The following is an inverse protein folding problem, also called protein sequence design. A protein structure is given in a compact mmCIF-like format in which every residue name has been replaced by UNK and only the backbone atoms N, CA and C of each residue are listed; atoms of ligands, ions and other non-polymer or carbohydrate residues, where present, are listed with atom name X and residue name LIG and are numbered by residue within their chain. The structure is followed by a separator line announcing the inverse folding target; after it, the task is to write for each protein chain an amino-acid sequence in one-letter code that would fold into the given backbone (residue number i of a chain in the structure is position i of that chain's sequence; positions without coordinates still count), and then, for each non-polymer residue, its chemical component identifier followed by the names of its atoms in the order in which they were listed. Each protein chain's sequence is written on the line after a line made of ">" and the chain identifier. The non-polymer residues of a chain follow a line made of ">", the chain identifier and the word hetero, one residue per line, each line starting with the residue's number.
data_IF_929956550920
#
_entry.id   IF_929956550920
#
_cell.length_a   1.000
_cell.length_b   1.000
_cell.length_c   1.000
_cell.angle_alpha   90.00
_cell.angle_beta   90.00
_cell.angle_gamma   90.00
#
_symmetry.space_group_name_H-M   'P 1'
#
loop_
_entity.id
_entity.type
_entity.pdbx_description
1 polymer ?
#
# COMPACT_ATOMS: atom_id res chain seq x y z
N UNK A 1 -67.33 -29.49 19.48
CA UNK A 1 -66.45 -30.21 18.41
C UNK A 1 -65.68 -28.62 17.63
N UNK A 2 -66.12 -27.84 17.56
CA UNK A 2 -65.84 -26.53 17.05
C UNK A 2 -64.30 -26.13 17.29
N UNK A 3 -63.57 -25.94 18.83
CA UNK A 3 -62.70 -25.50 19.39
C UNK A 3 -61.41 -26.46 18.69
N UNK A 4 -61.53 -27.63 18.79
CA UNK A 4 -60.49 -29.01 18.36
C UNK A 4 -60.02 -28.37 17.04
N UNK A 5 -60.93 -27.54 15.73
CA UNK A 5 -60.68 -27.56 14.50
C UNK A 5 -59.92 -26.23 14.22
N UNK A 6 -60.65 -25.24 15.12
CA UNK A 6 -59.93 -23.88 15.33
C UNK A 6 -58.38 -23.99 15.38
N UNK A 7 -57.92 -24.59 16.83
CA UNK A 7 -56.52 -24.79 16.91
C UNK A 7 -55.55 -25.44 16.26
N UNK A 8 -56.29 -26.53 15.13
CA UNK A 8 -55.38 -27.51 14.42
C UNK A 8 -55.29 -26.71 12.71
N UNK A 9 -56.12 -25.29 12.85
CA UNK A 9 -56.46 -24.89 11.80
C UNK A 9 -54.83 -23.47 12.14
N UNK A 10 -54.86 -22.89 13.05
CA UNK A 10 -53.73 -22.19 13.67
C UNK A 10 -52.74 -22.64 13.69
N UNK A 11 -52.57 -23.73 13.89
CA UNK A 11 -51.48 -24.81 14.26
C UNK A 11 -50.67 -25.09 12.79
N UNK A 12 -51.44 -25.02 11.96
CA UNK A 12 -50.85 -25.15 10.15
C UNK A 12 -50.78 -23.89 9.66
N UNK A 13 -51.01 -22.65 10.21
CA UNK A 13 -50.73 -21.83 9.49
C UNK A 13 -49.24 -21.14 10.21
N UNK A 14 -49.21 -21.45 11.78
CA UNK A 14 -47.96 -20.63 11.92
C UNK A 14 -46.90 -21.64 11.79
N UNK A 15 -46.99 -22.88 10.98
CA UNK A 15 -46.12 -24.10 10.50
C UNK A 15 -45.67 -23.44 8.96
N UNK A 16 -46.49 -23.14 8.29
CA UNK A 16 -46.53 -22.63 7.04
C UNK A 16 -45.60 -21.17 7.15
N UNK A 17 -45.97 -20.34 7.70
CA UNK A 17 -45.50 -19.30 7.78
C UNK A 17 -43.84 -19.13 8.39
N UNK A 18 -43.52 -20.09 9.89
CA UNK A 18 -42.39 -20.60 9.78
C UNK A 18 -41.11 -20.95 8.83
N UNK A 19 -41.94 -21.79 7.89
CA UNK A 19 -41.04 -22.43 6.46
C UNK A 19 -40.82 -21.33 5.46
N UNK A 20 -42.28 -20.27 5.60
CA UNK A 20 -42.53 -19.65 4.45
C UNK A 20 -40.53 -18.75 5.08
N UNK A 21 -40.37 -17.86 6.19
CA UNK A 21 -39.30 -17.11 6.59
C UNK A 21 -38.17 -18.05 6.61
N UNK A 22 -37.97 -18.94 6.55
CA UNK A 22 -36.47 -19.95 6.25
C UNK A 22 -36.02 -20.25 5.20
N UNK A 23 -37.07 -19.94 4.17
CA UNK A 23 -37.15 -19.95 2.46
C UNK A 23 -36.42 -18.59 2.16
N UNK A 24 -36.96 -17.52 2.91
CA UNK A 24 -36.56 -16.19 2.81
C UNK A 24 -34.87 -16.01 3.36
N UNK A 25 -34.48 -16.88 3.78
CA UNK A 25 -32.76 -16.65 4.44
C UNK A 25 -31.90 -17.08 3.50
N UNK A 26 -31.54 -16.04 2.64
CA UNK A 26 -30.26 -16.06 1.98
C UNK A 26 -29.09 -16.90 2.69
N UNK A 27 -28.95 -17.35 1.99
CA UNK A 27 -27.15 -17.78 2.97
C UNK A 27 -26.27 -16.60 2.96
N UNK A 28 -26.14 -15.96 4.07
CA UNK A 28 -25.17 -15.14 3.92
C UNK A 28 -23.80 -15.67 3.66
N UNK A 29 -23.33 -15.32 2.17
CA UNK A 29 -22.14 -15.85 1.52
C UNK A 29 -21.24 -15.44 2.69
N UNK A 30 -20.66 -15.78 3.90
CA UNK A 30 -19.46 -15.33 4.24
C UNK A 30 -18.53 -15.46 3.02
N UNK A 31 -18.36 -14.86 2.36
CA UNK A 31 -17.10 -14.49 1.18
C UNK A 31 -15.84 -14.75 2.06
N UNK A 32 -14.92 -15.40 2.30
CA UNK A 32 -13.76 -15.09 2.84
C UNK A 32 -12.74 -14.30 2.39
N UNK A 33 -13.07 -13.45 3.32
CA UNK A 33 -12.08 -12.77 3.25
C UNK A 33 -10.37 -12.70 2.26
N UNK A 34 -10.06 -12.09 1.12
CA UNK A 34 -9.21 -12.48 0.17
C UNK A 34 -7.76 -12.22 1.03
N UNK A 35 -6.73 -13.81 0.97
CA UNK A 35 -4.90 -13.07 1.30
C UNK A 35 -5.15 -11.51 1.40
N UNK A 36 -5.51 -10.53 2.29
CA UNK A 36 -4.24 -9.26 2.61
C UNK A 36 -3.37 -8.96 2.33
N UNK A 37 -2.73 -8.50 1.24
CA UNK A 37 -1.33 -8.07 1.30
C UNK A 37 -1.05 -6.97 1.56
N UNK A 38 0.17 -6.77 2.64
CA UNK A 38 0.91 -5.34 3.21
C UNK A 38 2.16 -5.15 2.61
N UNK A 39 2.15 -3.66 2.34
CA UNK A 39 3.65 -3.25 2.04
C UNK A 39 4.41 -2.83 3.19
N UNK A 40 6.15 -3.84 3.14
CA UNK A 40 6.32 -4.08 3.97
C UNK A 40 7.19 -2.56 4.29
N UNK A 41 7.09 -1.41 3.42
CA UNK A 41 7.57 -0.29 4.23
C UNK A 41 6.36 0.73 4.67
N UNK A 42 5.40 0.47 4.66
CA UNK A 42 4.06 1.28 5.42
C UNK A 42 3.32 0.62 6.00
N UNK A 43 3.03 -0.82 5.91
CA UNK A 43 1.97 -2.09 6.48
C UNK A 43 0.72 -1.98 6.57
N UNK A 44 0.52 -0.86 5.10
CA UNK A 44 -0.50 -0.94 4.28
C UNK A 44 -1.02 -1.66 3.09
N UNK A 45 -2.30 -1.90 3.15
CA UNK A 45 -2.78 -2.73 1.87
C UNK A 45 -2.20 -2.61 1.07
N UNK A 46 -1.81 -3.80 0.23
CA UNK A 46 -1.80 -3.62 -1.40
C UNK A 46 -2.00 -4.87 -2.46
N UNK A 47 -2.07 -4.02 -3.52
CA UNK A 47 -2.51 -4.90 -4.33
C UNK A 47 -1.80 -6.40 -4.03
N UNK A 48 -1.84 -7.47 -4.59
CA UNK A 48 -1.33 -9.08 -4.70
C UNK A 48 -0.23 -9.03 -5.97
N UNK A 49 -0.39 -8.11 -6.60
CA UNK A 49 0.67 -7.58 -8.14
C UNK A 49 1.67 -7.22 -7.28
N UNK A 50 1.72 -6.84 -6.22
CA UNK A 50 3.21 -5.77 -5.75
C UNK A 50 3.88 -6.79 -4.50
N UNK A 51 2.67 -7.68 -4.10
CA UNK A 51 3.42 -8.49 -3.13
C UNK A 51 5.15 -9.11 -3.08
N UNK A 52 5.42 -9.60 -4.20
CA UNK A 52 6.67 -9.69 -4.15
C UNK A 52 7.61 -8.58 -5.25
N UNK A 53 7.31 -7.49 -5.69
CA UNK A 53 7.76 -6.46 -5.83
C UNK A 53 9.05 -5.80 -5.29
N UNK A 54 10.21 -5.85 -5.60
CA UNK A 54 11.08 -5.41 -4.87
C UNK A 54 10.80 -3.64 -5.23
N UNK A 55 10.59 -2.84 -3.91
CA UNK A 55 10.94 -1.47 -3.70
C UNK A 55 11.98 -0.58 -4.83
N UNK A 56 11.98 0.85 -5.53
CA UNK A 56 13.27 1.38 -5.43
C UNK A 56 13.42 2.30 -4.50
N UNK A 57 14.57 2.90 -4.37
CA UNK A 57 14.98 3.71 -3.72
C UNK A 57 15.68 4.89 -5.03
N UNK A 58 14.87 5.89 -4.93
CA UNK A 58 15.25 6.85 -5.80
C UNK A 58 16.33 8.34 -5.30
N UNK A 59 17.59 8.44 -5.97
CA UNK A 59 18.19 9.38 -5.20
C UNK A 59 17.53 10.87 -5.77
N UNK A 60 16.91 11.93 -4.89
CA UNK A 60 16.29 12.88 -5.52
C UNK A 60 17.04 13.93 -5.14
N UNK A 61 17.55 14.97 -6.02
CA UNK A 61 18.30 16.27 -6.05
C UNK A 61 17.40 17.43 -5.06
N UNK A 62 18.43 17.67 -3.95
CA UNK A 62 17.37 18.57 -2.98
C UNK A 62 17.78 20.09 -3.18
N UNK A 63 18.91 20.38 -4.16
CA UNK A 63 19.72 22.17 -4.29
C UNK A 63 18.29 22.73 -4.47
N UNK A 64 18.43 24.40 -5.09
CA UNK A 64 17.68 25.19 -5.10
C UNK A 64 17.17 25.20 -6.49
N UNK A 65 17.75 24.64 -7.18
CA UNK A 65 17.68 24.77 -8.58
C UNK A 65 17.05 23.63 -8.88
N UNK A 66 16.55 22.37 -8.24
CA UNK A 66 15.98 21.48 -8.47
C UNK A 66 14.65 21.57 -7.89
N UNK A 67 14.24 22.23 -7.23
CA UNK A 67 13.08 22.91 -6.43
C UNK A 67 11.46 22.37 -6.82
N UNK A 68 11.75 21.65 -7.99
CA UNK A 68 10.61 21.71 -8.59
C UNK A 68 10.65 19.83 -8.52
N UNK A 69 10.48 19.59 -7.55
CA UNK A 69 10.23 17.72 -6.92
C UNK A 69 9.26 17.43 -7.71
N UNK A 70 9.00 16.16 -8.45
CA UNK A 70 8.68 15.32 -8.96
C UNK A 70 8.33 14.06 -8.48
N UNK A 71 7.22 13.26 -7.86
CA UNK A 71 6.85 12.56 -7.14
C UNK A 71 7.16 12.32 -5.72
N UNK A 72 8.15 13.22 -5.20
CA UNK A 72 8.24 12.98 -3.67
C UNK A 72 6.82 12.75 -3.16
N UNK A 73 6.12 13.46 -2.99
CA UNK A 73 4.80 13.42 -2.39
C UNK A 73 4.18 11.76 -2.48
N UNK A 74 4.52 11.40 -3.42
CA UNK A 74 3.76 9.75 -3.57
C UNK A 74 5.01 8.60 -3.50
N UNK A 75 6.31 9.29 -2.56
CA UNK A 75 6.85 8.19 -2.03
C UNK A 75 6.70 7.70 -0.69
N UNK A 76 5.77 6.13 -0.27
CA UNK A 76 6.11 5.40 0.65
C UNK A 76 6.99 6.09 1.93
N UNK A 77 8.39 6.15 1.59
CA UNK A 77 9.04 6.57 2.81
C UNK A 77 10.04 7.85 1.98
N UNK A 78 10.82 8.96 2.51
CA UNK A 78 11.55 9.93 2.71
C UNK A 78 12.50 9.78 3.33
N UNK A 79 13.81 9.65 3.09
CA UNK A 79 14.97 10.21 3.74
C UNK A 79 15.84 11.59 3.06
N UNK A 80 15.63 12.27 3.94
CA UNK A 80 16.59 13.65 3.88
C UNK A 80 17.81 13.56 4.43
N UNK A 81 19.34 13.30 3.58
CA UNK A 81 20.34 13.61 4.05
C UNK A 81 21.77 14.24 4.09
N UNK A 82 22.18 14.71 4.83
CA UNK A 82 23.30 15.60 4.41
C UNK A 82 23.91 14.88 3.20
N UNK A 83 24.47 15.53 2.06
CA UNK A 83 24.67 15.21 0.94
C UNK A 83 26.55 15.90 0.86
N UNK A 84 26.64 17.00 1.35
CA UNK A 84 28.07 17.51 1.25
C UNK A 84 27.78 19.12 2.15
N UNK A 85 28.54 18.94 2.51
CA UNK A 85 29.39 20.22 3.91
C UNK A 85 29.71 21.45 2.87
N UNK A 86 29.86 21.39 2.00
CA UNK A 86 30.25 22.81 1.35
C UNK A 86 28.94 23.37 0.53
N UNK A 87 28.98 24.25 -0.23
CA UNK A 87 28.26 24.86 -1.01
C UNK A 87 26.65 24.84 0.43
N UNK A 88 26.55 25.31 0.97
CA UNK A 88 25.26 25.81 2.28
C UNK A 88 24.97 24.60 2.21
N UNK A 89 25.55 23.12 2.91
CA UNK A 89 25.36 22.24 3.57
C UNK A 89 23.93 21.40 2.84
N UNK A 90 24.07 21.33 1.54
CA UNK A 90 23.40 20.74 0.32
C UNK A 90 23.16 19.05 1.13
N UNK A 91 21.45 19.01 1.18
CA UNK A 91 20.58 17.78 1.17
C UNK A 91 20.64 16.82 0.13
N UNK A 92 20.30 15.87 0.16
CA UNK A 92 19.06 15.07 -0.75
C UNK A 92 18.63 14.20 -0.71
N UNK A 93 17.34 13.76 -0.43
CA UNK A 93 16.47 12.94 -0.81
C UNK A 93 16.90 11.59 -1.14
N UNK A 94 16.23 10.96 -0.16
CA UNK A 94 15.91 9.34 -0.93
C UNK A 94 14.76 9.03 -0.88
N UNK A 95 13.61 8.73 -2.01
CA UNK A 95 12.18 8.45 -2.01
C UNK A 95 12.58 6.78 -2.42
N UNK A 96 11.64 6.12 -1.23
CA UNK A 96 11.57 4.35 -1.46
C UNK A 96 10.02 4.60 -1.87
N UNK A 97 9.82 3.77 -3.36
CA UNK A 97 8.60 3.09 -3.58
C UNK A 97 7.99 1.98 -3.65
N UNK A 98 6.91 1.56 -3.00
CA UNK A 98 6.47 0.04 -3.36
C UNK A 98 5.74 -0.18 -4.39
N UNK A 99 4.93 0.87 -5.08
CA UNK A 99 4.27 0.94 -6.19
C UNK A 99 4.94 2.19 -7.29
N UNK A 100 6.20 1.97 -7.49
CA UNK A 100 6.56 2.85 -8.03
C UNK A 100 6.17 3.09 -9.88
N UNK A 101 5.07 2.31 -10.15
CA UNK A 101 4.74 1.80 -11.50
C UNK A 101 3.45 3.19 -12.04
N UNK A 102 2.61 3.64 -9.92
CA UNK A 102 1.72 4.33 -10.43
C UNK A 102 2.09 5.78 -10.10
N UNK A 103 3.45 5.92 -10.26
CA UNK A 103 4.18 7.49 -10.00
C UNK A 103 4.54 7.74 -11.66
N UNK A 104 4.37 8.93 -11.93
CA UNK A 104 4.09 9.04 -13.23
C UNK A 104 5.20 9.91 -13.73
N UNK A 105 5.70 10.26 -12.77
CA UNK A 105 7.52 10.35 -12.68
C UNK A 105 7.98 11.08 -11.59
N UNK A 106 9.65 10.63 -11.34
CA UNK A 106 10.23 11.00 -10.54
C UNK A 106 11.70 11.88 -10.98
N UNK A 107 12.03 12.66 -9.84
CA UNK A 107 13.59 13.44 -9.99
C UNK A 107 13.37 15.37 -9.46
N UNK A 108 14.54 16.13 -9.69
CA UNK A 108 15.45 15.27 -10.68
C UNK A 108 16.24 14.23 -10.01
N UNK A 109 16.90 13.51 -10.56
CA UNK A 109 17.58 12.44 -9.90
C UNK A 109 19.09 12.77 -10.28
N UNK A 110 19.71 12.06 -9.18
CA UNK A 110 21.08 12.33 -9.12
C UNK A 110 21.82 11.17 -8.63
N UNK A 111 23.51 11.53 -7.68
CA UNK A 111 24.25 10.99 -7.78
C UNK A 111 24.19 10.11 -6.36
N UNK A 112 24.60 8.94 -5.91
CA UNK A 112 24.37 7.94 -4.71
C UNK A 112 25.33 8.38 -4.06
N UNK A 113 25.58 8.14 -2.47
CA UNK A 113 26.09 8.49 -1.54
C UNK A 113 26.18 6.61 -0.88
N UNK A 114 27.41 6.73 -0.17
CA UNK A 114 27.21 5.17 0.45
C UNK A 114 26.44 5.09 1.77
N UNK A 115 25.50 5.98 1.99
CA UNK A 115 25.32 6.20 3.30
C UNK A 115 23.77 5.41 2.72
N UNK A 116 23.45 6.14 1.67
CA UNK A 116 22.25 5.69 0.45
C UNK A 116 21.89 4.35 0.71
N UNK A 117 23.20 3.64 0.12
CA UNK A 117 23.38 2.33 -0.10
C UNK A 117 23.31 1.58 0.75
N UNK A 118 23.71 1.49 1.99
CA UNK A 118 23.39 1.18 3.29
C UNK A 118 22.15 1.24 3.74
N UNK A 119 21.23 1.93 3.36
CA UNK A 119 19.27 2.60 3.98
C UNK A 119 18.77 1.67 2.75
N UNK A 120 19.16 2.34 1.37
CA UNK A 120 18.14 1.16 0.50
C UNK A 120 18.54 -0.35 1.14
N UNK A 121 19.45 -0.71 1.60
CA UNK A 121 19.85 -2.29 1.45
C UNK A 121 18.88 -2.66 2.97
N UNK A 122 18.65 -1.93 3.63
CA UNK A 122 17.45 -2.11 4.89
C UNK A 122 16.04 -2.88 3.95
N UNK A 123 15.55 -2.19 3.50
CA UNK A 123 14.65 -2.36 2.57
C UNK A 123 14.63 -2.97 1.46
N UNK A 124 15.69 -3.59 0.85
CA UNK A 124 15.92 -4.90 -0.39
C UNK A 124 15.79 -3.99 -1.81
N UNK A 125 15.88 -2.18 -1.31
CA UNK A 125 15.76 -1.93 -2.57
C UNK A 125 16.33 -1.92 -3.64
N UNK A 126 15.81 -1.67 -5.16
CA UNK A 126 16.48 -1.14 -5.89
C UNK A 126 17.40 0.25 -6.12
N UNK A 127 18.30 1.04 -6.10
CA UNK A 127 18.84 2.18 -6.04
C UNK A 127 18.97 2.58 -7.44
N UNK A 128 18.24 3.91 -7.47
CA UNK A 128 18.08 4.52 -8.91
C UNK A 128 18.60 5.60 -8.66
N UNK A 129 19.93 6.28 -9.36
CA UNK A 129 20.46 7.48 -9.19
C UNK A 129 21.28 7.50 -10.31
N UNK A 130 22.09 8.84 -10.93
CA UNK A 130 22.82 9.48 -11.95
C UNK A 130 24.00 9.63 -11.14
N UNK A 131 25.10 8.57 -11.42
CA UNK A 131 26.37 9.12 -10.79
C UNK A 131 26.36 8.75 -9.09
N UNK A 132 27.77 8.81 -8.82
CA UNK A 132 28.31 8.41 -7.92
C UNK A 132 29.87 9.00 -7.11
N UNK A 133 30.16 8.59 -6.30
CA UNK A 133 31.59 8.83 -5.97
C UNK A 133 32.33 8.40 -6.73
N UNK A 134 33.79 8.51 -7.66
CA UNK A 134 34.54 7.89 -7.91
C UNK A 134 35.45 7.54 -6.72
N UNK A 135 35.79 6.52 -6.37
CA UNK A 135 37.03 5.75 -5.27
C UNK A 135 38.72 5.49 -5.63
#
# INVERSE_FOLDING_TARGET
>A
MKVKNLAKKFLCIASAVAMAVALMAEPIQVQAAGEVYTSELTGLPISASLKDQRPIAVMVDNEKVALKHFGTAEADIVYEMMNSTANDRITRLMCIYKDYNSVPTIGSIRSIRPTNVILAGEYNAICVHDGGPYY
#
